data_IF_625749142514
#
_entry.id   IF_625749142514
#
_cell.length_a   1.000
_cell.length_b   1.000
_cell.length_c   1.000
_cell.angle_alpha   90.00
_cell.angle_beta   90.00
_cell.angle_gamma   90.00
#
_symmetry.space_group_name_H-M   'P 1'
#
loop_
_entity.id
_entity.type
_entity.pdbx_description
1 polymer ?
#
# COMPACT_ATOMS: atom_id res chain seq x y z
N UNK A 1 -7.02 -32.39 11.04
CA UNK A 1 -8.53 -31.43 11.10
C UNK A 1 -9.68 -32.36 9.99
N UNK A 2 -9.87 -33.71 10.34
CA UNK A 2 -11.41 -33.93 10.18
C UNK A 2 -12.91 -33.41 10.00
N UNK A 3 -13.26 -32.33 11.41
CA UNK A 3 -14.19 -32.51 11.11
C UNK A 3 -14.57 -31.23 10.38
N UNK A 4 -13.50 -30.18 9.64
CA UNK A 4 -13.69 -29.59 8.79
C UNK A 4 -14.36 -30.18 7.22
N UNK A 5 -13.71 -31.19 7.02
CA UNK A 5 -14.01 -32.17 5.70
C UNK A 5 -15.87 -32.60 5.55
N UNK A 6 -16.49 -32.72 7.11
CA UNK A 6 -17.91 -32.88 7.53
C UNK A 6 -18.67 -31.46 6.83
N UNK A 7 -18.44 -30.48 6.63
CA UNK A 7 -19.12 -29.46 6.43
C UNK A 7 -19.56 -29.10 4.69
N UNK A 8 -20.79 -29.00 4.99
CA UNK A 8 -21.52 -29.02 3.12
C UNK A 8 -21.11 -28.08 2.05
N UNK A 9 -20.17 -27.11 2.40
CA UNK A 9 -19.49 -26.34 1.96
C UNK A 9 -18.22 -26.98 1.27
N UNK A 10 -18.01 -28.01 1.97
CA UNK A 10 -16.27 -28.75 1.91
C UNK A 10 -15.67 -29.02 0.14
N UNK A 11 -17.34 -29.06 -0.53
CA UNK A 11 -16.43 -29.39 -1.91
C UNK A 11 -16.38 -27.93 -2.52
N UNK A 12 -17.04 -26.94 -2.72
CA UNK A 12 -16.49 -25.74 -2.66
C UNK A 12 -15.10 -24.78 -1.85
N UNK A 13 -14.47 -25.08 -1.28
CA UNK A 13 -13.39 -25.15 -0.32
C UNK A 13 -12.27 -26.17 -1.04
N UNK A 14 -12.32 -27.23 -1.66
CA UNK A 14 -11.56 -27.74 -1.82
C UNK A 14 -11.43 -27.69 -3.20
N UNK A 15 -12.51 -27.32 -4.16
CA UNK A 15 -12.11 -26.68 -5.46
C UNK A 15 -11.30 -25.60 -6.04
N UNK A 16 -11.34 -24.69 -5.37
CA UNK A 16 -11.18 -22.99 -5.41
C UNK A 16 -9.96 -22.82 -4.15
N UNK A 17 -9.09 -22.21 -4.68
CA UNK A 17 -8.01 -21.46 -3.88
C UNK A 17 -8.40 -20.29 -2.79
N UNK A 18 -9.57 -20.46 -1.90
CA UNK A 18 -10.42 -19.89 -0.86
C UNK A 18 -9.34 -19.18 0.66
N UNK A 19 -9.45 -18.00 0.57
CA UNK A 19 -8.69 -18.15 2.14
C UNK A 19 -9.57 -18.06 2.99
N UNK A 20 -9.43 -18.86 4.04
CA UNK A 20 -9.97 -19.30 5.21
C UNK A 20 -9.59 -18.27 6.39
N UNK A 21 -10.67 -18.11 7.26
CA UNK A 21 -10.46 -17.34 8.42
C UNK A 21 -11.18 -18.46 9.18
N UNK A 22 -10.65 -17.64 11.11
CA UNK A 22 -11.17 -18.76 11.86
C UNK A 22 -12.15 -17.60 13.13
N UNK A 23 -13.31 -18.18 13.67
CA UNK A 23 -13.61 -17.56 14.93
C UNK A 23 -13.82 -17.89 15.96
N UNK A 24 -13.93 -17.55 16.91
CA UNK A 24 -13.68 -18.52 18.07
C UNK A 24 -15.50 -18.72 18.29
N UNK A 25 -15.83 -19.67 19.22
CA UNK A 25 -16.83 -20.60 19.08
C UNK A 25 -17.88 -19.35 20.14
N UNK A 26 -18.96 -18.71 19.97
CA UNK A 26 -19.50 -17.90 20.41
C UNK A 26 -19.44 -16.76 20.58
N UNK A 27 -18.36 -16.61 19.37
CA UNK A 27 -18.27 -15.05 18.81
C UNK A 27 -18.83 -15.06 17.51
N UNK A 28 -19.10 -13.41 17.10
CA UNK A 28 -19.34 -13.24 15.89
C UNK A 28 -18.26 -12.24 15.13
N UNK A 29 -17.23 -12.50 15.62
CA UNK A 29 -16.08 -11.75 15.18
C UNK A 29 -15.02 -12.32 14.70
N UNK A 30 -14.28 -12.31 13.68
CA UNK A 30 -13.00 -13.32 13.48
C UNK A 30 -12.39 -12.93 13.74
N UNK A 31 -11.30 -13.88 14.60
CA UNK A 31 -9.90 -13.53 14.88
C UNK A 31 -9.27 -12.87 14.32
N UNK A 32 -8.53 -12.59 13.57
CA UNK A 32 -7.75 -11.26 12.68
C UNK A 32 -8.73 -10.08 13.14
N UNK A 33 -9.79 -10.16 13.15
CA UNK A 33 -10.52 -8.36 13.67
C UNK A 33 -10.13 -8.40 15.44
N UNK A 34 -10.00 -9.25 15.95
CA UNK A 34 -9.84 -8.78 17.40
C UNK A 34 -8.70 -8.19 17.76
N UNK A 35 -8.72 -6.60 18.03
CA UNK A 35 -7.43 -5.78 18.46
C UNK A 35 -6.19 -6.51 19.85
N UNK A 36 -7.25 -7.16 20.53
CA UNK A 36 -6.43 -7.59 21.49
C UNK A 36 -5.22 -8.54 21.00
N UNK A 37 -5.98 -9.55 20.14
CA UNK A 37 -4.78 -10.84 19.60
C UNK A 37 -4.01 -10.40 18.54
N UNK A 38 -4.36 -9.24 17.89
CA UNK A 38 -3.71 -8.33 17.17
C UNK A 38 -2.52 -7.59 17.72
N UNK A 39 -2.69 -7.39 18.98
CA UNK A 39 -1.94 -6.02 19.77
C UNK A 39 -0.54 -7.00 20.43
N UNK A 40 -1.55 -8.41 20.75
CA UNK A 40 -0.65 -9.37 21.95
C UNK A 40 0.11 -10.19 20.69
N UNK A 41 -0.10 -10.61 19.85
CA UNK A 41 0.51 -11.05 18.68
C UNK A 41 1.93 -10.22 17.97
N UNK A 42 1.39 -8.77 17.93
CA UNK A 42 2.37 -8.06 17.28
C UNK A 42 3.91 -7.54 18.43
N UNK A 43 3.38 -7.74 19.63
CA UNK A 43 4.15 -7.13 21.04
C UNK A 43 4.96 -9.02 21.26
N UNK A 44 4.42 -9.96 20.74
CA UNK A 44 5.21 -11.24 21.29
C UNK A 44 5.33 -11.80 19.76
N UNK A 45 5.56 -11.61 18.98
CA UNK A 45 6.11 -12.00 17.70
C UNK A 45 7.48 -12.00 18.06
N UNK A 46 8.56 -12.67 17.82
CA UNK A 46 9.46 -12.93 18.69
C UNK A 46 10.48 -12.28 18.02
N UNK A 47 11.66 -11.41 18.91
CA UNK A 47 12.81 -11.19 19.21
C UNK A 47 13.78 -12.08 18.00
N UNK A 48 13.51 -12.42 16.83
CA UNK A 48 14.58 -13.12 16.12
C UNK A 48 15.24 -11.44 15.90
N UNK A 49 16.66 -11.69 15.68
CA UNK A 49 17.72 -10.00 15.76
C UNK A 49 17.65 -9.26 14.91
N UNK A 50 16.83 -9.31 15.31
CA UNK A 50 15.85 -7.45 14.37
C UNK A 50 16.73 -6.72 15.23
N UNK A 51 17.29 -5.48 14.38
CA UNK A 51 17.97 -4.35 14.82
C UNK A 51 16.55 -3.33 15.29
N UNK A 52 16.51 -2.91 16.55
CA UNK A 52 15.34 -2.37 16.49
C UNK A 52 16.29 -0.31 16.69
N UNK A 53 15.38 -0.29 16.14
CA UNK A 53 16.02 1.56 16.18
C UNK A 53 14.12 2.13 16.10
N UNK A 54 14.50 3.52 15.96
CA UNK A 54 13.40 4.70 15.95
C UNK A 54 13.16 4.78 14.71
N UNK A 55 11.55 4.53 14.69
CA UNK A 55 10.98 4.49 13.71
C UNK A 55 10.68 5.69 13.12
N UNK A 56 11.25 6.32 11.62
CA UNK A 56 10.96 7.54 11.11
C UNK A 56 9.35 7.98 11.20
N UNK A 57 8.51 7.07 10.77
CA UNK A 57 6.93 7.27 10.97
C UNK A 57 6.44 7.76 12.14
N UNK A 58 6.57 6.57 12.96
CA UNK A 58 5.72 6.79 14.45
C UNK A 58 6.94 7.49 15.65
N UNK A 59 7.88 7.79 15.47
CA UNK A 59 8.88 8.33 16.13
C UNK A 59 9.08 7.45 17.25
N UNK A 60 8.43 6.01 17.10
CA UNK A 60 8.81 4.97 18.28
C UNK A 60 9.75 4.26 17.86
N UNK A 61 10.48 3.20 19.05
CA UNK A 61 11.49 2.23 18.88
C UNK A 61 11.16 1.13 19.02
N UNK A 62 10.89 0.14 17.57
CA UNK A 62 10.64 -0.71 17.08
C UNK A 62 11.42 -2.22 16.09
N UNK A 63 11.51 -2.82 16.29
CA UNK A 63 11.82 -3.91 15.01
C UNK A 63 12.40 -3.00 13.78
N UNK A 64 12.97 -2.68 13.11
CA UNK A 64 13.33 -1.92 11.90
C UNK A 64 13.40 -2.85 10.98
N UNK A 65 12.43 -2.46 9.98
CA UNK A 65 12.42 -3.01 8.48
C UNK A 65 13.83 -2.61 7.42
N UNK A 66 14.11 -4.53 7.32
CA UNK A 66 15.25 -4.47 6.64
C UNK A 66 14.98 -3.92 4.80
N UNK A 67 14.19 -4.72 4.58
CA UNK A 67 14.05 -4.20 3.18
C UNK A 67 12.32 -3.10 2.94
N UNK A 68 11.90 -2.19 2.46
CA UNK A 68 10.69 -1.68 2.23
C UNK A 68 10.22 -2.44 1.24
N UNK A 69 8.44 -3.12 1.46
CA UNK A 69 7.64 -3.46 0.58
C UNK A 69 7.34 -2.90 -0.42
N UNK A 70 7.27 -3.90 -1.36
CA UNK A 70 6.92 -3.48 -2.88
C UNK A 70 5.35 -2.90 -3.13
N UNK A 71 5.11 -1.91 -3.68
CA UNK A 71 4.14 -1.47 -3.88
C UNK A 71 3.46 -1.63 -5.46
N UNK A 72 2.59 -2.00 -5.85
CA UNK A 72 2.04 -2.33 -7.35
C UNK A 72 1.32 -1.05 -7.79
N UNK A 73 1.85 -0.32 -8.50
CA UNK A 73 1.69 0.37 -9.66
C UNK A 73 1.63 0.21 -10.80
N UNK A 74 0.18 1.01 -11.29
CA UNK A 74 -0.05 1.18 -12.65
C UNK A 74 1.22 1.07 -13.57
N UNK A 75 1.83 0.18 -14.37
CA UNK A 75 2.86 0.97 -15.06
C UNK A 75 4.54 0.43 -14.55
N UNK A 76 4.10 0.04 -13.17
CA UNK A 76 6.04 -0.12 -12.46
C UNK A 76 6.07 -1.54 -13.26
N UNK A 77 7.28 -2.14 -12.65
CA UNK A 77 7.66 -3.27 -13.62
C UNK A 77 6.90 -4.53 -12.66
N UNK A 78 6.98 -5.64 -13.66
CA UNK A 78 5.87 -6.91 -13.05
C UNK A 78 6.62 -6.83 -11.72
N UNK A 79 7.28 -6.83 -11.29
CA UNK A 79 8.01 -6.63 -9.39
C UNK A 79 7.11 -5.96 -8.85
N UNK A 80 6.43 -5.09 -8.99
CA UNK A 80 6.28 -3.46 -8.54
C UNK A 80 7.65 -2.26 -8.21
N UNK A 81 7.61 -1.58 -7.21
CA UNK A 81 7.92 -0.04 -7.13
C UNK A 81 8.37 -0.05 -5.32
N UNK A 82 9.42 0.22 -4.96
CA UNK A 82 9.73 0.65 -3.91
C UNK A 82 9.70 1.75 -3.36
N UNK A 83 8.93 2.08 -2.52
CA UNK A 83 8.21 3.82 -2.12
C UNK A 83 9.87 4.34 -1.68
N UNK A 84 10.65 3.36 -0.75
CA UNK A 84 11.90 4.04 -0.48
C UNK A 84 12.63 2.87 -0.50
N UNK A 85 14.08 3.09 -1.59
CA UNK A 85 14.87 2.17 -1.81
C UNK A 85 16.78 2.86 -1.93
N UNK A 86 17.49 1.58 -1.03
CA UNK A 86 18.37 1.96 -1.02
C UNK A 86 19.38 0.49 -1.96
N UNK A 87 19.08 0.34 -3.05
CA UNK A 87 19.56 -0.54 -3.60
C UNK A 87 20.65 -0.73 -4.43
N UNK A 88 21.28 0.31 -4.93
CA UNK A 88 22.96 0.36 -4.55
C UNK A 88 23.92 0.66 -3.02
N UNK A 89 24.80 0.54 -3.54
CA UNK A 89 25.94 1.29 -2.55
C UNK A 89 26.12 3.09 -2.35
N UNK A 90 25.65 2.89 -3.64
CA UNK A 90 25.79 4.69 -3.48
C UNK A 90 24.94 5.17 -3.14
N UNK A 91 23.92 4.52 -2.57
CA UNK A 91 22.46 5.17 -2.01
C UNK A 91 22.73 5.16 -0.45
N UNK A 92 23.80 4.62 0.00
CA UNK A 92 23.98 4.38 1.34
C UNK A 92 24.52 5.43 2.00
N UNK A 93 24.33 5.46 3.25
CA UNK A 93 24.94 6.86 3.79
C UNK A 93 25.32 6.66 5.22
N UNK A 94 26.43 7.49 6.21
CA UNK A 94 26.33 7.03 7.47
C UNK A 94 26.76 5.64 8.36
N UNK A 95 27.26 4.76 7.30
CA UNK A 95 27.65 3.35 7.23
C UNK A 95 26.65 2.79 7.49
N UNK A 96 25.39 2.98 7.28
CA UNK A 96 23.89 2.30 7.47
C UNK A 96 23.55 1.83 5.95
N UNK A 97 23.23 0.54 5.82
CA UNK A 97 23.02 -0.58 4.37
C UNK A 97 21.50 -0.65 4.37
N UNK A 98 21.00 -0.60 3.18
CA UNK A 98 19.57 -0.66 3.15
C UNK A 98 18.69 0.13 3.35
N UNK A 99 17.48 -0.40 4.47
CA UNK A 99 16.56 0.26 4.66
C UNK A 99 16.93 1.01 6.60
N UNK A 100 18.31 0.61 6.60
CA UNK A 100 18.65 1.47 7.95
C UNK A 100 18.75 2.55 7.73
N UNK A 101 19.18 2.88 6.14
CA UNK A 101 19.49 4.52 5.89
C UNK A 101 17.89 5.41 6.14
N UNK A 102 16.77 4.23 6.60
CA UNK A 102 15.62 5.30 6.40
C UNK A 102 14.62 4.06 7.40
N UNK A 103 14.76 4.06 8.72
CA UNK A 103 14.55 3.35 9.49
C UNK A 103 12.68 3.39 9.62
N UNK A 104 12.29 2.19 9.32
CA UNK A 104 10.61 2.27 9.45
C UNK A 104 10.44 0.98 10.32
N UNK A 105 9.74 0.83 10.59
CA UNK A 105 9.08 -0.14 11.93
C UNK A 105 8.62 -1.18 10.82
N UNK A 106 8.01 -2.45 10.77
CA UNK A 106 7.52 -3.48 10.03
C UNK A 106 6.35 -2.72 10.10
N UNK A 107 5.78 -2.30 10.88
CA UNK A 107 4.19 -2.39 11.00
C UNK A 107 3.93 -1.12 9.91
N UNK A 108 4.86 0.29 10.35
CA UNK A 108 4.98 1.27 9.29
C UNK A 108 5.12 0.93 7.57
N UNK A 109 6.12 -0.22 7.68
CA UNK A 109 6.24 -0.83 6.15
C UNK A 109 4.57 -1.52 6.03
N UNK A 110 4.39 -2.24 6.39
CA UNK A 110 3.00 -2.57 6.43
C UNK A 110 1.86 -1.90 5.57
N UNK A 111 1.87 -0.95 6.69
CA UNK A 111 1.01 -0.15 6.99
C UNK A 111 0.62 0.87 5.22
N UNK A 112 2.46 1.63 5.06
CA UNK A 112 2.05 2.09 4.12
C UNK A 112 1.93 1.79 2.75
N UNK A 113 2.23 0.59 2.48
CA UNK A 113 2.41 -0.49 1.42
C UNK A 113 1.43 -0.77 1.11
N UNK A 114 0.22 -1.01 2.27
CA UNK A 114 -1.08 -1.77 1.95
C UNK A 114 -1.82 -0.22 1.52
N UNK A 115 -1.68 0.53 2.06
CA UNK A 115 -2.59 1.35 1.49
C UNK A 115 -2.52 2.52 0.36
N UNK A 116 -1.26 2.09 0.00
CA UNK A 116 -0.97 2.41 -1.59
C UNK A 116 -1.29 1.69 -2.42
N UNK A 117 -1.19 0.53 -2.00
CA UNK A 117 -1.75 -0.83 -3.03
C UNK A 117 -3.20 -0.54 -3.30
N UNK A 118 -3.82 -0.10 -2.14
CA UNK A 118 -5.19 -0.12 -2.33
C UNK A 118 -5.46 0.61 -3.09
N UNK A 119 -4.90 2.07 -2.68
CA UNK A 119 -5.36 3.54 -3.23
C UNK A 119 -5.10 3.37 -5.12
N UNK A 120 -4.25 2.42 -5.32
CA UNK A 120 -3.48 1.85 -6.73
C UNK A 120 -4.22 0.94 -7.51
N UNK A 121 -5.13 0.30 -6.45
CA UNK A 121 -5.77 -1.13 -7.30
C UNK A 121 -6.44 -0.77 -8.80
N UNK A 122 -6.99 -1.29 -9.37
CA UNK A 122 -7.26 -1.53 -10.49
C UNK A 122 -8.84 -0.38 -10.53
N UNK A 123 -10.03 -1.14 -9.66
CA UNK A 123 -10.99 0.04 -9.11
C UNK A 123 -11.26 0.60 -8.26
N UNK A 124 -9.51 1.05 -7.73
CA UNK A 124 -9.63 2.67 -7.27
C UNK A 124 -10.35 3.28 -7.90
N UNK A 125 -11.11 4.70 -7.15
CA UNK A 125 -11.60 5.74 -7.63
C UNK A 125 -10.54 6.86 -6.98
N UNK A 126 -9.43 6.43 -6.12
CA UNK A 126 -8.85 7.17 -5.70
C UNK A 126 -7.64 7.92 -5.98
N UNK A 127 -7.51 7.35 -7.61
CA UNK A 127 -6.20 7.95 -8.73
C UNK A 127 -6.90 8.43 -9.85
N UNK A 128 -6.07 8.89 -10.46
CA UNK A 128 -6.23 9.87 -12.08
C UNK A 128 -4.54 9.58 -12.87
N UNK A 129 -4.49 9.18 -13.83
CA UNK A 129 -3.37 9.39 -14.27
C UNK A 129 -3.48 10.31 -15.44
N UNK A 130 -2.51 11.21 -14.87
CA UNK A 130 -2.21 12.78 -15.76
C UNK A 130 -0.76 12.63 -16.58
N UNK A 131 -1.07 12.55 -18.04
CA UNK A 131 0.10 11.59 -18.86
C UNK A 131 0.81 10.66 -18.47
N UNK A 132 2.00 10.68 -18.15
CA UNK A 132 2.60 9.64 -17.30
C UNK A 132 2.93 9.44 -15.64
N UNK A 133 2.04 10.38 -15.15
CA UNK A 133 2.05 10.15 -13.45
C UNK A 133 0.97 9.66 -13.23
N UNK A 134 1.31 9.28 -11.92
CA UNK A 134 0.00 8.12 -11.14
C UNK A 134 -0.10 9.54 -10.48
N UNK A 135 -1.13 10.19 -10.11
CA UNK A 135 -1.54 10.95 -9.20
C UNK A 135 -2.92 10.22 -7.86
N UNK A 136 -2.82 10.28 -6.75
CA UNK A 136 -3.80 9.74 -5.62
C UNK A 136 -3.71 10.64 -4.57
N UNK A 137 -5.22 10.67 -4.15
CA UNK A 137 -5.68 11.54 -3.18
C UNK A 137 -6.74 10.62 -2.32
N UNK A 138 -6.85 10.79 -0.96
CA UNK A 138 -7.23 10.21 0.05
C UNK A 138 -7.47 11.45 0.94
N UNK A 139 -8.54 11.09 1.98
CA UNK A 139 -9.11 11.67 3.02
C UNK A 139 -9.77 10.46 4.43
N UNK A 140 -9.33 11.42 5.49
CA UNK A 140 -9.50 10.37 6.33
C UNK A 140 -10.96 9.46 6.66
N UNK A 141 -11.92 10.72 6.38
CA UNK A 141 -13.29 10.36 6.55
C UNK A 141 -13.70 10.49 5.14
N UNK A 142 -14.89 9.30 4.63
CA UNK A 142 -15.57 9.63 3.43
C UNK A 142 -16.11 10.95 3.17
N UNK A 143 -15.73 11.50 1.80
CA UNK A 143 -16.06 12.76 1.48
C UNK A 143 -16.76 13.20 0.00
N UNK A 144 -17.64 13.76 -0.29
CA UNK A 144 -18.08 13.98 -1.40
C UNK A 144 -17.12 14.68 -2.63
N UNK A 145 -16.30 15.22 -2.06
CA UNK A 145 -15.14 15.95 -2.75
C UNK A 145 -14.64 15.13 -2.83
N UNK A 146 -14.27 13.51 -2.63
CA UNK A 146 -13.75 12.67 -3.28
C UNK A 146 -14.45 11.70 -4.51
N UNK A 147 -15.62 12.09 -4.64
CA UNK A 147 -15.92 12.24 -5.93
C UNK A 147 -15.89 13.06 -7.00
N UNK A 148 -16.16 14.20 -6.49
CA UNK A 148 -16.42 15.64 -7.33
C UNK A 148 -14.87 15.78 -7.52
N UNK A 149 -13.79 15.47 -7.10
CA UNK A 149 -12.16 16.11 -7.83
C UNK A 149 -11.82 14.85 -8.47
N UNK A 150 -12.60 13.88 -9.02
CA UNK A 150 -12.22 13.20 -9.93
C UNK A 150 -13.35 13.81 -11.35
N UNK A 151 -14.03 14.10 -11.10
CA UNK A 151 -14.81 14.64 -12.15
C UNK A 151 -14.57 16.14 -12.42
N UNK A 152 -13.97 16.77 -11.79
CA UNK A 152 -13.00 18.22 -12.28
C UNK A 152 -11.22 17.81 -13.09
N UNK A 153 -10.99 16.29 -12.48
CA UNK A 153 -9.47 16.50 -12.74
C UNK A 153 -9.90 15.14 -14.18
N UNK A 154 -10.56 14.69 -14.44
CA UNK A 154 -10.72 14.03 -15.78
C UNK A 154 -10.93 14.59 -16.44
N UNK A 155 -9.58 14.84 -17.66
CA UNK A 155 -10.04 15.30 -19.07
C UNK A 155 -11.31 14.32 -19.58
N UNK A 156 -11.72 14.88 -20.88
CA UNK A 156 -12.64 14.20 -21.99
C UNK A 156 -11.70 13.71 -22.56
N UNK A 157 -12.79 12.41 -22.78
CA UNK A 157 -11.93 11.70 -23.44
C UNK A 157 -11.28 11.69 -25.20
N UNK A 158 -11.94 13.05 -25.56
CA UNK A 158 -11.42 13.60 -26.73
C UNK A 158 -9.86 14.04 -26.26
N UNK A 159 -9.74 14.29 -25.37
CA UNK A 159 -8.02 14.96 -24.95
C UNK A 159 -7.42 13.76 -24.71
N UNK A 160 -7.56 12.83 -24.21
CA UNK A 160 -6.65 11.75 -23.91
C UNK A 160 -6.73 11.22 -24.95
N UNK A 161 -6.88 11.21 -26.28
CA UNK A 161 -6.43 10.50 -27.34
C UNK A 161 -5.18 11.26 -28.06
N UNK A 162 -5.50 12.42 -27.57
CA UNK A 162 -4.73 13.24 -28.46
C UNK A 162 -3.23 13.35 -27.99
N UNK A 163 -2.66 13.04 -26.36
CA UNK A 163 -2.08 13.06 -25.66
C UNK A 163 -1.33 11.77 -25.70
N UNK A 164 -2.08 10.65 -26.13
CA UNK A 164 -1.22 9.23 -26.61
C UNK A 164 -0.68 9.09 -27.76
N UNK A 165 -1.53 9.63 -29.25
CA UNK A 165 -0.43 9.96 -30.70
C UNK A 165 0.67 10.34 -30.39
N UNK A 166 1.02 11.60 -29.52
CA UNK A 166 2.35 12.32 -29.54
C UNK A 166 3.30 11.77 -28.84
N UNK A 167 2.71 10.80 -27.74
CA UNK A 167 3.46 10.39 -26.70
C UNK A 167 4.20 9.16 -27.66
N UNK A 168 3.81 8.28 -28.34
CA UNK A 168 4.41 7.00 -29.75
C UNK A 168 5.12 8.09 -30.45
N UNK A 169 5.73 8.99 -30.66
CA UNK A 169 6.52 9.87 -31.78
C UNK A 169 8.09 9.81 -30.99
N UNK A 170 8.16 10.05 -29.51
CA UNK A 170 8.84 10.24 -28.48
C UNK A 170 9.99 9.24 -27.63
N UNK A 171 9.55 7.99 -28.11
CA UNK A 171 9.46 6.70 -26.92
C UNK A 171 10.90 5.90 -26.77
N UNK A 172 11.98 7.01 -27.16
CA UNK A 172 13.68 6.37 -27.31
C UNK A 172 14.03 6.96 -25.53
N UNK A 173 13.61 7.95 -24.97
CA UNK A 173 13.95 8.68 -23.59
C UNK A 173 13.18 7.86 -22.32
N UNK A 174 14.99 7.28 -21.58
CA UNK A 174 14.37 5.95 -20.07
C UNK A 174 13.52 7.27 -19.58
N UNK A 175 12.32 5.92 -19.50
CA UNK A 175 10.81 6.61 -18.65
C UNK A 175 11.38 6.94 -17.09
N UNK A 176 11.34 8.04 -16.58
CA UNK A 176 11.37 8.15 -15.39
C UNK A 176 9.98 8.20 -14.82
N UNK A 177 9.18 7.49 -13.83
CA UNK A 177 7.86 7.45 -13.88
C UNK A 177 7.78 8.51 -12.45
N UNK A 178 7.65 9.36 -12.32
CA UNK A 178 7.08 10.26 -10.91
C UNK A 178 5.74 9.82 -10.71
N UNK A 179 5.18 10.27 -8.85
CA UNK A 179 4.39 9.96 -8.29
C UNK A 179 4.28 11.44 -7.32
N UNK A 180 2.77 11.45 -7.31
CA UNK A 180 2.21 12.76 -6.95
C UNK A 180 1.58 12.44 -6.28
N UNK A 181 2.27 13.48 -4.71
CA UNK A 181 0.78 13.34 -3.64
C UNK A 181 0.11 14.28 -3.79
N UNK A 182 -1.14 14.50 -3.12
CA UNK A 182 -1.84 16.14 -3.36
C UNK A 182 -2.77 15.74 -2.03
N UNK A 183 -2.63 16.38 -1.32
CA UNK A 183 -3.33 16.18 0.29
C UNK A 183 -4.07 17.33 -0.12
N UNK A 184 -5.81 16.43 0.13
CA UNK A 184 -7.14 17.46 0.04
C UNK A 184 -6.97 17.81 1.30
N UNK A 185 -6.91 19.45 1.14
CA UNK A 185 -7.14 20.07 2.60
C UNK A 185 -7.81 19.33 3.69
N UNK A 186 -7.82 19.34 5.21
CA UNK A 186 -8.72 19.19 5.68
C UNK A 186 -9.65 20.62 5.65
N UNK A 187 -10.86 20.40 5.93
CA UNK A 187 -12.38 21.31 6.27
C UNK A 187 -11.93 21.87 7.47
N UNK A 188 -11.28 22.85 7.43
CA UNK A 188 -11.06 23.65 8.38
C UNK A 188 -11.98 23.91 9.77
N UNK A 189 -12.09 23.11 10.53
CA UNK A 189 -12.88 23.29 11.28
C UNK A 189 -12.75 24.71 12.24
N UNK A 190 -13.43 25.48 12.06
CA UNK A 190 -13.51 26.73 12.71
C UNK A 190 -14.30 26.68 13.68
N UNK A 191 -13.90 26.41 14.52
CA UNK A 191 -14.64 27.12 16.41
C UNK A 191 -13.59 26.72 17.09
#
# INVERSE_FOLDING_TARGET
MPELKKDPLWAEIEEDKHYLTFKLQGQNEIICSDKTIVQTISQNASDDEVEKGICLVSGKTNPIERLHSKISLTGANTSGANLVSFNLDAFESYGKKQGSNAPTSKYANFAYGTSISSLTSKDSRQKILIGNTTMMFWSETKNELEDEFLSLLKPSDEDQKKTQNENKKHAVIKRSKNISFLLLPESCNIY
#
